data_IF_555360484130
#
_entry.id   IF_555360484130
#
_cell.length_a   1.000
_cell.length_b   1.000
_cell.length_c   1.000
_cell.angle_alpha   90.00
_cell.angle_beta   90.00
_cell.angle_gamma   90.00
#
_symmetry.space_group_name_H-M   'P 1'
#
loop_
_entity.id
_entity.type
_entity.pdbx_description
1 polymer ?
#
# COMPACT_ATOMS: atom_id res chain seq x y z
N UNK A 1 -6.06 8.67 11.27
CA UNK A 1 -7.15 8.03 11.70
C UNK A 1 -8.24 8.45 11.08
N UNK A 2 -8.44 9.98 10.87
CA UNK A 2 -9.13 10.71 9.92
C UNK A 2 -9.58 9.77 8.33
N UNK A 3 -8.51 10.23 7.82
CA UNK A 3 -8.00 9.31 6.34
C UNK A 3 -8.56 7.92 6.34
N UNK A 4 -7.70 7.02 6.85
CA UNK A 4 -8.13 6.00 6.96
C UNK A 4 -9.90 5.61 7.70
N UNK A 5 -10.58 5.93 8.32
CA UNK A 5 -11.85 5.79 8.81
C UNK A 5 -12.88 6.67 7.52
N UNK A 6 -12.69 7.63 6.57
CA UNK A 6 -13.14 8.09 5.40
C UNK A 6 -13.13 7.06 4.53
N UNK A 7 -12.01 6.42 4.09
CA UNK A 7 -11.43 4.81 2.85
C UNK A 7 -12.67 4.18 3.69
N UNK A 8 -12.23 4.00 4.97
CA UNK A 8 -13.62 2.12 5.40
C UNK A 8 -14.59 2.40 5.64
N UNK A 9 -15.27 3.49 5.78
CA UNK A 9 -16.77 4.10 6.27
C UNK A 9 -16.94 4.32 4.25
N UNK A 10 -16.47 5.22 3.72
CA UNK A 10 -17.10 5.86 2.63
C UNK A 10 -16.75 5.40 1.29
N UNK A 11 -15.69 4.79 0.90
CA UNK A 11 -14.99 4.75 -0.21
C UNK A 11 -14.49 3.15 -0.57
N UNK A 12 -14.83 2.25 0.07
CA UNK A 12 -15.04 1.10 -0.15
C UNK A 12 -16.47 0.62 -1.05
N UNK A 13 -16.31 -0.12 -2.05
CA UNK A 13 -17.03 -0.41 -3.35
C UNK A 13 -17.59 -2.12 -2.96
N UNK A 14 -18.41 -2.81 -3.68
CA UNK A 14 -18.40 -4.29 -3.73
C UNK A 14 -17.99 -4.94 -4.50
N UNK A 15 -17.40 -6.16 -4.03
CA UNK A 15 -17.00 -6.98 -4.85
C UNK A 15 -17.92 -7.37 -5.83
N UNK A 16 -17.66 -6.75 -6.92
CA UNK A 16 -18.59 -7.95 -8.21
C UNK A 16 -18.33 -8.85 -9.06
N UNK A 17 -17.15 -9.48 -8.51
CA UNK A 17 -16.90 -11.04 -8.47
C UNK A 17 -15.50 -11.24 -9.60
N UNK A 18 -15.10 -10.07 -10.26
CA UNK A 18 -14.04 -9.55 -10.87
C UNK A 18 -13.25 -8.67 -9.98
N UNK A 19 -11.93 -8.60 -9.66
CA UNK A 19 -10.71 -7.64 -8.88
C UNK A 19 -9.70 -7.85 -9.41
N UNK A 20 -8.67 -6.90 -9.81
CA UNK A 20 -7.80 -6.33 -9.91
C UNK A 20 -6.97 -5.87 -8.71
N UNK A 21 -5.70 -6.87 -8.56
CA UNK A 21 -4.71 -6.53 -7.82
C UNK A 21 -3.43 -5.78 -8.12
N UNK A 22 -3.07 -4.39 -7.54
CA UNK A 22 -1.70 -4.16 -7.66
C UNK A 22 -0.90 -3.02 -6.69
N UNK A 23 0.49 -3.14 -6.73
CA UNK A 23 0.87 -2.34 -5.47
C UNK A 23 2.16 -1.24 -6.07
N UNK A 24 1.43 0.17 -5.09
CA UNK A 24 2.11 1.58 -5.68
C UNK A 24 2.92 1.64 -4.79
N UNK A 25 3.99 2.04 -5.11
CA UNK A 25 4.84 2.73 -3.89
C UNK A 25 4.81 3.63 -3.40
N UNK A 26 4.65 4.02 -1.50
CA UNK A 26 4.22 5.25 -1.36
C UNK A 26 5.78 5.96 -0.67
N UNK A 27 6.41 6.62 -1.24
CA UNK A 27 7.55 7.19 -0.61
C UNK A 27 7.03 8.33 0.01
N UNK A 28 8.04 7.84 1.93
CA UNK A 28 8.08 8.77 2.71
C UNK A 28 8.79 10.08 2.42
N UNK A 29 10.10 9.58 1.97
CA UNK A 29 11.03 10.38 1.38
C UNK A 29 11.67 10.26 0.56
N UNK A 30 13.00 11.12 -0.45
CA UNK A 30 13.80 10.61 -1.26
C UNK A 30 14.88 9.89 -0.71
N UNK A 31 15.09 9.10 -1.39
CA UNK A 31 16.32 8.10 -0.66
C UNK A 31 17.40 8.37 -0.24
N UNK A 32 17.66 9.30 -0.69
CA UNK A 32 18.99 9.94 -0.15
C UNK A 32 18.71 10.65 1.25
N UNK A 33 17.37 11.02 1.57
CA UNK A 33 17.26 11.57 3.03
C UNK A 33 16.89 10.50 3.82
N UNK A 34 16.75 8.92 3.71
CA UNK A 34 16.22 8.07 4.58
C UNK A 34 17.17 8.57 5.85
N UNK A 35 18.33 8.40 6.18
CA UNK A 35 19.37 8.23 7.20
C UNK A 35 18.67 9.58 7.74
N UNK A 36 18.26 10.86 7.52
CA UNK A 36 17.97 11.90 8.17
C UNK A 36 16.36 11.74 8.50
N UNK A 37 15.59 10.79 7.93
CA UNK A 37 13.97 10.61 8.38
C UNK A 37 13.71 10.36 9.69
N UNK A 38 12.95 11.30 10.26
CA UNK A 38 12.98 11.15 11.89
C UNK A 38 11.05 10.88 11.96
N UNK A 39 10.27 11.12 11.20
CA UNK A 39 8.46 10.97 11.28
C UNK A 39 8.32 9.53 11.16
N UNK A 40 8.88 8.33 10.05
CA UNK A 40 8.32 7.28 10.21
C UNK A 40 9.36 6.56 10.37
N UNK A 41 10.52 6.96 11.04
CA UNK A 41 11.32 6.04 11.48
C UNK A 41 11.42 4.89 12.26
N UNK A 42 11.74 3.80 11.56
CA UNK A 42 11.18 2.25 11.96
C UNK A 42 10.02 1.86 11.58
N UNK A 43 9.60 2.42 10.97
CA UNK A 43 8.05 1.79 10.28
C UNK A 43 8.37 1.84 8.74
N UNK A 44 9.14 2.82 8.19
CA UNK A 44 9.19 3.33 6.83
C UNK A 44 10.52 2.03 6.64
N UNK A 45 10.33 1.40 5.70
CA UNK A 45 11.52 0.45 5.08
C UNK A 45 12.36 1.16 3.63
N UNK A 46 13.28 0.74 3.19
CA UNK A 46 13.83 1.08 1.52
C UNK A 46 13.18 -0.33 1.03
N UNK A 47 12.79 -0.36 -0.43
CA UNK A 47 11.82 -1.23 -1.74
C UNK A 47 12.91 -0.77 -2.46
N UNK A 48 12.47 -1.84 -3.62
CA UNK A 48 12.67 -1.15 -4.85
C UNK A 48 11.73 -1.56 -5.53
N UNK A 49 11.19 -0.69 -6.75
CA UNK A 49 10.83 -0.81 -8.00
C UNK A 49 10.86 -0.68 -9.24
N UNK A 50 10.45 -0.81 -9.94
CA UNK A 50 11.49 -0.67 -11.39
C UNK A 50 11.80 0.33 -11.67
N UNK A 51 10.87 1.79 -10.76
CA UNK A 51 11.71 2.87 -10.95
C UNK A 51 12.78 3.58 -10.10
N UNK A 52 13.73 2.13 -9.69
CA UNK A 52 14.63 1.79 -8.78
C UNK A 52 14.08 1.40 -7.04
N UNK A 53 15.39 2.05 -6.09
CA UNK A 53 15.08 2.63 -4.81
C UNK A 53 14.48 3.48 -4.31
N UNK A 54 13.28 3.18 -3.00
CA UNK A 54 12.85 4.30 -2.37
C UNK A 54 12.95 3.80 -1.11
N UNK A 55 12.47 4.81 -0.38
CA UNK A 55 12.12 4.64 1.17
C UNK A 55 10.70 5.18 1.84
N UNK A 56 9.79 4.15 2.03
CA UNK A 56 8.54 4.09 2.74
C UNK A 56 7.85 2.97 2.83
N UNK A 57 7.21 2.89 2.15
CA UNK A 57 5.85 1.74 2.18
C UNK A 57 5.39 1.33 1.31
N UNK A 58 4.23 -0.12 0.80
CA UNK A 58 3.76 -0.21 -0.67
C UNK A 58 2.58 -0.31 -0.26
N UNK A 59 1.70 0.51 -0.97
CA UNK A 59 0.15 0.29 -1.05
C UNK A 59 -0.29 -0.50 -1.82
N UNK A 60 -1.06 -1.78 -0.98
CA UNK A 60 -1.92 -3.08 -2.05
C UNK A 60 -3.31 -2.54 -1.91
N UNK A 61 -3.84 -2.37 -3.15
CA UNK A 61 -5.10 -1.80 -3.51
C UNK A 61 -5.86 -2.83 -4.66
N UNK A 62 -6.80 -3.80 -4.11
CA UNK A 62 -8.38 -4.26 -4.62
C UNK A 62 -9.10 -3.67 -5.26
N UNK A 63 -9.20 -3.31 -6.40
CA UNK A 63 -10.14 -2.94 -7.44
C UNK A 63 -11.25 -3.80 -7.77
N UNK A 64 -12.45 -3.45 -7.79
CA UNK A 64 -13.39 -4.01 -8.87
C UNK A 64 -13.63 -3.29 -10.05
N UNK A 65 -14.10 -3.70 -10.88
CA UNK A 65 -14.33 -4.02 -12.74
C UNK A 65 -14.74 -2.49 -12.88
N UNK A 66 -15.28 -1.65 -11.90
CA UNK A 66 -15.69 -0.36 -12.01
C UNK A 66 -15.32 0.63 -11.57
N UNK A 67 -13.59 0.30 -10.93
CA UNK A 67 -12.32 1.12 -10.59
C UNK A 67 -13.06 1.40 -9.32
N UNK A 68 -13.63 0.88 -8.28
CA UNK A 68 -13.78 1.08 -6.81
C UNK A 68 -13.05 0.40 -6.18
N UNK A 69 -12.42 0.93 -4.89
CA UNK A 69 -11.37 0.11 -3.71
C UNK A 69 -12.23 -0.89 -3.10
N UNK A 70 -12.18 -1.80 -2.97
CA UNK A 70 -12.74 -3.02 -2.20
C UNK A 70 -12.16 -3.31 -0.91
N UNK A 71 -10.57 -3.34 -1.17
CA UNK A 71 -9.78 -3.73 -0.07
C UNK A 71 -8.48 -2.53 -0.27
N UNK A 72 -7.81 -2.68 0.69
CA UNK A 72 -6.21 -1.93 0.71
C UNK A 72 -5.53 -2.48 2.37
N UNK A 73 -4.11 -2.15 1.76
CA UNK A 73 -3.16 -2.77 2.98
C UNK A 73 -1.91 -2.06 2.81
N UNK A 74 -1.60 -1.57 3.59
CA UNK A 74 -0.28 -0.81 3.87
C UNK A 74 0.50 -1.72 4.35
N UNK A 75 2.31 -1.72 3.80
CA UNK A 75 3.17 -2.66 4.23
C UNK A 75 4.22 -1.63 3.90
N UNK A 76 5.52 -2.53 4.91
CA UNK A 76 6.79 -1.74 4.93
C UNK A 76 7.50 -2.31 3.13
N UNK A 77 7.92 -1.06 2.90
CA UNK A 77 8.18 -1.16 1.38
C UNK A 77 9.26 -2.49 0.96
N UNK A 78 9.69 -3.02 2.09
CA UNK A 78 10.74 -4.49 1.83
C UNK A 78 9.73 -5.83 1.56
N UNK A 79 8.70 -5.78 1.85
CA UNK A 79 7.64 -7.10 1.95
C UNK A 79 7.82 -6.99 0.37
N UNK A 80 7.27 -8.39 -0.07
CA UNK A 80 7.12 -9.27 -1.20
C UNK A 80 5.87 -8.54 -1.85
N UNK A 81 5.15 -8.35 -2.46
CA UNK A 81 3.84 -8.35 -3.21
C UNK A 81 2.74 -9.42 -2.95
N UNK A 82 3.38 -10.63 -3.08
CA UNK A 82 2.50 -11.67 -2.98
C UNK A 82 2.29 -11.93 -1.53
N UNK A 83 3.28 -11.20 -0.30
CA UNK A 83 2.49 -11.68 1.07
C UNK A 83 1.24 -11.34 1.32
N UNK A 84 0.54 -10.24 1.09
CA UNK A 84 -0.57 -9.43 1.40
C UNK A 84 -1.84 -10.78 1.07
N UNK A 85 -1.44 -11.14 -0.25
CA UNK A 85 -2.25 -12.13 -0.97
C UNK A 85 -2.55 -13.56 -0.04
N UNK A 86 -1.73 -13.66 0.80
CA UNK A 86 -1.98 -15.04 1.28
C UNK A 86 -2.70 -14.45 3.10
N UNK A 87 -3.05 -13.33 3.35
CA UNK A 87 -3.92 -12.57 4.08
C UNK A 87 -5.23 -13.35 3.93
N UNK A 88 -5.81 -13.87 4.85
CA UNK A 88 -7.42 -14.27 4.33
C UNK A 88 -8.30 -13.00 4.63
N UNK A 89 -7.87 -11.71 5.17
CA UNK A 89 -8.57 -10.49 5.58
C UNK A 89 -8.05 -9.75 4.36
N UNK A 90 -7.08 -9.87 3.40
CA UNK A 90 -6.78 -8.87 2.52
C UNK A 90 -7.43 -9.18 1.16
N UNK A 91 -7.32 -10.35 0.51
CA UNK A 91 -7.81 -11.25 -0.29
C UNK A 91 -9.45 -11.68 0.12
#
# INVERSE_FOLDING_TARGET
>A
YKLIAFLNMCCLGECTGISFVDSTPLRACHIKRERSHKTMKGLATKGKCTMGWFYGFKLHIVINDKGEIIKYQITPANVDDRAPLKDDAFT
#
